data_IF_769790230661
#
_entry.id   IF_769790230661
#
_cell.length_a   1.000
_cell.length_b   1.000
_cell.length_c   1.000
_cell.angle_alpha   90.00
_cell.angle_beta   90.00
_cell.angle_gamma   90.00
#
_symmetry.space_group_name_H-M   'P 1'
#
loop_
_entity.id
_entity.type
_entity.pdbx_description
1 polymer ?
#
# COMPACT_ATOMS: atom_id res chain seq x y z
N UNK A 1 -14.90 2.91 -9.04
CA UNK A 1 -13.92 3.23 -9.03
C UNK A 1 -12.35 2.89 -9.41
N UNK A 2 -12.00 2.01 -10.30
CA UNK A 2 -10.36 1.59 -9.78
C UNK A 2 -9.43 2.70 -9.93
N UNK A 3 -7.99 2.47 -9.43
CA UNK A 3 -7.11 3.46 -9.11
C UNK A 3 -6.93 4.07 -10.06
N UNK A 4 -6.27 5.34 -9.63
CA UNK A 4 -5.69 6.51 -10.27
C UNK A 4 -4.30 5.34 -11.19
N UNK A 5 -3.87 6.33 -11.73
CA UNK A 5 -2.31 6.38 -12.53
C UNK A 5 -1.35 6.39 -11.03
N UNK A 6 -1.57 7.37 -10.81
CA UNK A 6 -0.61 7.78 -9.35
C UNK A 6 -0.73 6.75 -8.28
N UNK A 7 -1.55 5.91 -7.93
CA UNK A 7 -2.01 4.99 -6.93
C UNK A 7 -1.34 3.88 -7.37
N UNK A 8 -1.02 4.00 -8.43
CA UNK A 8 -1.19 2.52 -9.42
C UNK A 8 0.65 2.68 -9.24
N UNK A 9 1.15 3.82 -9.36
CA UNK A 9 2.59 3.93 -9.73
C UNK A 9 3.38 4.00 -8.24
N UNK A 10 2.53 4.34 -7.07
CA UNK A 10 2.96 4.16 -5.42
C UNK A 10 2.88 2.32 -5.63
N UNK A 11 2.24 1.83 -5.51
CA UNK A 11 2.01 0.53 -5.31
C UNK A 11 2.99 -0.29 -6.13
N UNK A 12 3.42 0.08 -7.00
CA UNK A 12 4.54 -0.42 -8.27
C UNK A 12 5.75 -0.13 -7.28
N UNK A 13 6.04 1.06 -6.57
CA UNK A 13 6.81 0.79 -5.88
C UNK A 13 7.09 0.61 -4.33
N UNK A 14 6.10 0.71 -3.71
CA UNK A 14 6.42 -0.02 -2.12
C UNK A 14 6.51 -1.46 -2.61
N UNK A 15 5.42 -2.08 -3.39
CA UNK A 15 5.52 -3.89 -3.79
C UNK A 15 7.55 -4.33 -3.80
N UNK A 16 8.28 -2.96 -5.56
CA UNK A 16 9.19 -2.99 -5.65
C UNK A 16 10.48 -3.47 -4.05
N UNK A 17 10.10 -2.44 -3.17
CA UNK A 17 10.67 -2.38 -1.83
C UNK A 17 10.87 -3.10 -1.19
N UNK A 18 9.55 -3.91 -1.08
CA UNK A 18 9.06 -5.18 -0.12
C UNK A 18 9.54 -6.32 -1.42
N UNK A 19 10.11 -6.64 -1.98
CA UNK A 19 11.26 -7.17 -3.05
C UNK A 19 9.26 -8.45 -3.55
N UNK A 20 8.33 -7.75 -3.56
CA UNK A 20 6.96 -8.80 -4.12
C UNK A 20 7.03 -7.67 -5.47
N UNK A 21 6.17 -9.05 -6.00
CA UNK A 21 4.87 -8.48 -6.87
C UNK A 21 4.14 -7.81 -7.00
N UNK A 22 3.19 -7.03 -7.50
CA UNK A 22 2.23 -5.90 -6.80
C UNK A 22 0.90 -6.77 -6.60
N UNK A 23 0.42 -7.77 -7.17
CA UNK A 23 -0.55 -8.91 -6.80
C UNK A 23 -0.36 -9.39 -5.08
N UNK A 24 0.81 -10.23 -5.13
CA UNK A 24 1.22 -10.45 -4.11
C UNK A 24 1.53 -9.45 -3.10
N UNK A 25 1.97 -7.98 -3.06
CA UNK A 25 1.97 -7.26 -2.29
C UNK A 25 0.47 -6.69 -1.35
N UNK A 26 -0.33 -6.74 -2.45
CA UNK A 26 -1.92 -6.59 -2.15
C UNK A 26 -2.57 -7.82 -1.46
N UNK A 27 -2.24 -9.00 -1.57
CA UNK A 27 -3.16 -10.17 -1.35
C UNK A 27 -1.93 -10.14 0.23
N UNK A 28 -0.81 -9.72 0.65
CA UNK A 28 0.26 -10.22 1.67
C UNK A 28 -0.83 -9.16 2.95
N UNK A 29 -0.76 -7.67 2.60
CA UNK A 29 -1.32 -6.84 3.16
C UNK A 29 -2.39 -6.00 3.05
N UNK A 30 -3.21 -6.33 2.02
CA UNK A 30 -4.37 -5.67 2.29
C UNK A 30 -5.61 -5.42 3.51
N UNK A 31 -5.43 -7.09 4.54
CA UNK A 31 -5.76 -7.29 5.55
C UNK A 31 -5.45 -6.48 6.65
N UNK A 32 -3.89 -5.90 6.18
CA UNK A 32 -3.11 -5.18 7.66
C UNK A 32 -4.09 -3.71 7.11
N UNK A 33 -3.59 -3.38 5.98
CA UNK A 33 -3.93 -1.86 5.19
C UNK A 33 -5.04 -1.50 5.36
N UNK A 34 -6.33 -2.30 5.19
CA UNK A 34 -7.70 -1.56 4.50
C UNK A 34 -8.89 -2.52 5.30
N UNK A 35 -8.52 -3.34 6.74
CA UNK A 35 -9.25 -4.03 6.62
C UNK A 35 -10.04 -5.31 6.18
N UNK A 36 -9.89 -5.30 4.72
CA UNK A 36 -10.43 -5.87 4.08
C UNK A 36 -9.67 -6.74 2.66
N UNK A 37 -9.62 -8.29 2.48
CA UNK A 37 -8.76 -8.57 2.12
C UNK A 37 -8.82 -8.97 0.17
N UNK A 38 -7.76 -8.19 -0.33
CA UNK A 38 -7.80 -8.33 -1.71
C UNK A 38 -6.79 -9.10 -2.45
N UNK A 39 -7.20 -9.72 -3.41
CA UNK A 39 -5.81 -10.45 -4.32
C UNK A 39 -5.16 -9.58 -5.17
N UNK A 40 -5.42 -8.47 -5.73
CA UNK A 40 -5.07 -8.20 -7.26
C UNK A 40 -5.26 -6.37 -6.72
N UNK A 41 -4.14 -5.92 -7.69
CA UNK A 41 -4.06 -4.53 -7.57
C UNK A 41 -5.40 -3.87 -7.98
N UNK A 42 -6.01 -4.64 -8.92
CA UNK A 42 -7.40 -4.16 -9.86
C UNK A 42 -8.68 -4.10 -8.97
N UNK A 43 -8.70 -4.87 -7.79
CA UNK A 43 -9.61 -5.02 -7.00
C UNK A 43 -10.01 -4.24 -5.83
N UNK A 44 -8.61 -3.44 -6.05
CA UNK A 44 -8.75 -1.96 -5.02
C UNK A 44 -9.58 -1.16 -5.93
N UNK A 45 -11.13 0.07 -5.16
CA UNK A 45 -11.37 0.72 -5.45
C UNK A 45 -10.03 2.25 -5.18
N UNK A 46 -10.14 3.28 -5.57
CA UNK A 46 -9.95 4.49 -5.40
C UNK A 46 -9.36 4.69 -4.22
N UNK A 47 -10.95 4.47 -3.54
CA UNK A 47 -10.62 5.53 -1.25
C UNK A 47 -10.06 4.31 -0.68
N UNK A 48 -10.15 3.03 -1.04
CA UNK A 48 -8.83 2.14 -0.34
C UNK A 48 -7.47 1.98 -1.06
N UNK A 49 -7.42 2.51 -1.98
CA UNK A 49 -6.13 3.24 -2.57
C UNK A 49 -5.42 4.30 -1.70
N UNK A 50 -6.31 4.81 -1.72
CA UNK A 50 -5.89 6.28 -0.82
C UNK A 50 -5.50 6.06 0.76
N UNK A 51 -6.59 5.20 1.39
CA UNK A 51 -6.70 4.78 2.58
C UNK A 51 -5.17 3.92 3.04
N UNK A 52 -4.92 3.11 2.23
CA UNK A 52 -3.23 2.34 2.04
C UNK A 52 -2.73 3.51 1.93
N UNK A 53 -2.45 4.07 0.85
CA UNK A 53 -1.28 4.90 0.29
C UNK A 53 -0.86 5.83 2.19
N UNK A 54 -1.80 6.54 2.66
CA UNK A 54 -2.11 7.50 3.82
C UNK A 54 -1.45 7.05 4.96
N UNK A 55 -2.31 5.51 5.33
CA UNK A 55 -1.49 4.68 5.99
C UNK A 55 0.35 3.88 6.23
N UNK A 56 0.77 3.75 4.98
CA UNK A 56 2.21 3.77 4.47
C UNK A 56 2.79 5.09 5.16
N UNK A 57 2.48 6.11 4.29
CA UNK A 57 2.94 7.61 4.67
C UNK A 57 3.28 7.81 6.40
N UNK A 58 2.32 7.47 7.05
CA UNK A 58 2.17 7.94 8.87
C UNK A 58 3.13 6.93 9.10
N UNK A 59 3.65 5.59 8.60
CA UNK A 59 4.08 4.51 9.15
C UNK A 59 5.84 4.54 8.75
N UNK A 60 6.09 5.32 7.43
CA UNK A 60 6.93 5.99 7.17
C UNK A 60 7.81 7.57 8.32
N UNK A 61 6.52 8.55 8.40
CA UNK A 61 7.23 8.71 9.41
C UNK A 61 7.50 8.39 10.42
N UNK A 62 6.48 7.52 11.25
CA UNK A 62 7.19 6.89 12.49
C UNK A 62 8.06 6.38 12.60
N UNK A 63 8.73 5.56 11.37
CA UNK A 63 10.18 4.88 11.51
C UNK A 63 10.96 5.69 10.72
N UNK A 64 11.05 7.12 10.60
CA UNK A 64 11.52 8.14 10.46
C UNK A 64 11.81 9.02 11.68
N UNK A 65 10.88 8.89 13.08
CA UNK A 65 10.96 9.20 13.96
C UNK A 65 11.77 8.12 14.84
N UNK A 66 12.26 7.23 14.60
CA UNK A 66 12.91 6.04 15.66
C UNK A 66 14.68 5.59 15.56
N UNK A 67 14.98 7.05 15.19
CA UNK A 67 16.28 7.23 14.77
C UNK A 67 17.46 8.01 15.90
N UNK A 68 16.52 7.87 17.54
CA UNK A 68 17.13 8.57 18.82
C UNK A 68 16.61 7.81 19.92
N UNK A 69 17.23 6.65 19.74
CA UNK A 69 17.98 6.34 20.81
C UNK A 69 19.23 5.83 21.11
#
# INVERSE_FOLDING_TARGET
MKLNIIQVSIFKKLSKEKGLEVDSYVEKYSMEFINLQRNKLEDLSEEEGDEWINKEYLISLSDAGCNIL
#
